data_IF_164825381909
#
_entry.id   IF_164825381909
#
_cell.length_a   1.000
_cell.length_b   1.000
_cell.length_c   1.000
_cell.angle_alpha   90.00
_cell.angle_beta   90.00
_cell.angle_gamma   90.00
#
_symmetry.space_group_name_H-M   'P 1'
#
loop_
_entity.id
_entity.type
_entity.pdbx_description
1 polymer ?
#
# COMPACT_ATOMS: atom_id res chain seq x y z
N UNK A 1 3.33 -12.00 -6.74
CA UNK A 1 1.65 -11.69 -6.67
C UNK A 1 1.05 -13.04 -6.84
N UNK A 2 0.25 -13.58 -5.58
CA UNK A 2 -0.20 -15.11 -5.75
C UNK A 2 -1.44 -15.08 -6.45
N UNK A 3 -1.92 -13.89 -7.41
CA UNK A 3 -3.20 -14.03 -8.20
C UNK A 3 -2.81 -14.90 -9.07
N UNK A 4 -1.44 -14.74 -9.81
CA UNK A 4 -0.76 -15.53 -11.23
C UNK A 4 -0.93 -16.95 -11.56
N UNK A 5 -1.42 -17.40 -10.01
CA UNK A 5 -1.26 -19.00 -9.79
C UNK A 5 -2.54 -19.32 -10.45
N UNK A 6 -3.74 -18.20 -10.42
CA UNK A 6 -4.88 -18.50 -10.81
C UNK A 6 -4.96 -19.02 -12.34
N UNK A 7 -4.40 -18.90 -13.71
CA UNK A 7 -3.62 -18.94 -14.78
C UNK A 7 -3.28 -20.42 -14.69
N UNK A 8 -2.62 -20.95 -13.86
CA UNK A 8 -2.46 -22.43 -13.73
C UNK A 8 -3.78 -23.05 -13.73
N UNK A 9 -4.69 -22.56 -12.29
CA UNK A 9 -6.09 -23.56 -12.21
C UNK A 9 -7.01 -23.12 -13.50
N UNK A 10 -7.01 -21.78 -14.07
CA UNK A 10 -7.19 -21.50 -15.17
C UNK A 10 -7.35 -22.71 -16.48
N UNK A 11 -6.23 -23.03 -16.54
CA UNK A 11 -5.66 -24.09 -17.43
C UNK A 11 -6.28 -25.42 -17.09
N UNK A 12 -5.59 -25.94 -15.80
CA UNK A 12 -6.02 -27.10 -15.08
C UNK A 12 -7.72 -27.41 -15.47
N UNK A 13 -8.46 -26.82 -14.88
CA UNK A 13 -9.73 -26.90 -14.58
C UNK A 13 -10.56 -27.64 -16.60
N UNK A 14 -9.71 -26.15 -17.17
CA UNK A 14 -10.12 -26.76 -18.37
C UNK A 14 -9.82 -27.73 -19.32
N UNK A 15 -8.76 -28.32 -19.16
CA UNK A 15 -7.88 -29.25 -19.51
C UNK A 15 -9.01 -30.47 -18.94
N UNK A 16 -9.06 -30.26 -17.57
CA UNK A 16 -9.56 -31.76 -17.12
C UNK A 16 -11.44 -31.98 -17.97
N UNK A 17 -12.38 -30.89 -18.20
CA UNK A 17 -13.30 -31.28 -18.79
C UNK A 17 -13.41 -30.99 -20.53
N UNK A 18 -14.03 -32.32 -20.71
CA UNK A 18 -14.05 -32.89 -22.06
C UNK A 18 -14.58 -31.59 -22.91
N UNK A 19 -15.43 -30.96 -22.34
CA UNK A 19 -16.76 -30.12 -23.29
C UNK A 19 -15.54 -28.26 -23.51
N UNK A 20 -14.96 -28.33 -22.43
CA UNK A 20 -13.91 -27.18 -22.33
C UNK A 20 -12.63 -26.72 -22.84
N UNK A 21 -11.78 -28.41 -23.13
CA UNK A 21 -10.85 -28.65 -23.41
C UNK A 21 -10.71 -28.06 -24.78
N UNK A 22 -11.54 -27.64 -25.61
CA UNK A 22 -11.14 -27.17 -26.89
C UNK A 22 -11.10 -25.69 -26.84
N UNK A 23 -10.79 -25.18 -25.30
CA UNK A 23 -11.06 -23.69 -25.18
C UNK A 23 -9.47 -23.93 -24.81
N UNK A 24 -8.04 -25.22 -24.62
CA UNK A 24 -7.15 -24.85 -24.02
C UNK A 24 -6.21 -23.90 -24.77
N UNK A 25 -6.33 -24.65 -25.95
CA UNK A 25 -5.37 -23.55 -27.41
C UNK A 25 -5.45 -22.04 -27.32
N UNK A 26 -6.72 -21.91 -26.64
CA UNK A 26 -6.67 -20.02 -26.78
C UNK A 26 -6.21 -19.75 -25.24
N UNK A 27 -5.93 -20.26 -24.36
CA UNK A 27 -5.46 -19.42 -23.07
C UNK A 27 -4.03 -19.11 -23.16
N UNK A 28 -3.07 -19.10 -23.96
CA UNK A 28 -1.88 -18.08 -24.18
C UNK A 28 -2.40 -16.93 -24.37
N UNK A 29 -3.23 -16.66 -24.85
CA UNK A 29 -3.34 -15.28 -25.36
C UNK A 29 -4.38 -14.74 -24.03
N UNK A 30 -4.95 -15.10 -23.66
CA UNK A 30 -5.74 -14.93 -22.02
C UNK A 30 -4.82 -15.06 -20.85
N UNK A 31 -3.64 -15.42 -21.16
CA UNK A 31 -1.93 -15.89 -20.31
C UNK A 31 -1.71 -14.51 -20.62
N UNK A 32 -1.46 -13.70 -21.73
CA UNK A 32 -0.47 -12.40 -21.75
C UNK A 32 -1.25 -11.26 -21.72
N UNK A 33 -2.77 -11.47 -21.79
CA UNK A 33 -3.76 -10.47 -21.02
C UNK A 33 -3.19 -10.45 -19.78
N UNK A 34 -3.34 -11.46 -18.69
CA UNK A 34 -3.61 -11.35 -17.52
C UNK A 34 -2.05 -11.23 -16.52
N UNK A 35 -1.14 -11.46 -17.26
CA UNK A 35 0.48 -10.84 -17.39
C UNK A 35 0.50 -9.27 -17.25
N UNK A 36 -0.16 -8.61 -18.71
CA UNK A 36 -0.40 -7.28 -18.75
C UNK A 36 -0.62 -6.60 -17.86
N UNK A 37 -1.60 -6.84 -17.16
CA UNK A 37 -3.07 -6.25 -16.30
C UNK A 37 -2.11 -6.32 -14.73
N UNK A 38 -0.91 -7.18 -14.55
CA UNK A 38 -0.31 -7.63 -13.53
C UNK A 38 0.48 -6.67 -13.49
N UNK A 39 1.39 -6.89 -14.50
CA UNK A 39 2.57 -5.71 -15.03
C UNK A 39 2.18 -4.15 -14.52
N UNK A 40 0.82 -3.83 -15.54
CA UNK A 40 0.55 -2.31 -14.96
C UNK A 40 -0.35 -2.15 -13.74
N UNK A 41 -0.91 -3.14 -13.01
CA UNK A 41 -0.94 -3.04 -11.44
C UNK A 41 0.61 -2.86 -10.83
N UNK A 42 1.68 -3.66 -11.27
CA UNK A 42 2.58 -3.36 -10.29
C UNK A 42 3.53 -2.17 -10.78
N UNK A 43 3.08 -1.40 -12.14
CA UNK A 43 3.89 -0.09 -11.81
C UNK A 43 2.86 1.08 -11.04
N UNK A 44 1.58 0.86 -10.99
CA UNK A 44 0.61 1.80 -10.46
C UNK A 44 0.83 1.59 -8.59
N UNK A 45 1.45 0.34 -8.45
CA UNK A 45 1.96 0.11 -6.98
C UNK A 45 3.12 0.89 -6.69
N UNK A 46 4.20 0.60 -7.64
CA UNK A 46 5.54 0.95 -7.39
C UNK A 46 5.49 2.77 -6.91
N UNK A 47 4.49 3.19 -8.43
CA UNK A 47 4.85 4.55 -8.49
C UNK A 47 4.22 5.36 -7.21
N UNK A 48 3.40 4.80 -6.37
CA UNK A 48 2.49 5.03 -5.72
C UNK A 48 3.17 5.13 -4.22
N UNK A 49 3.80 3.78 -4.22
CA UNK A 49 5.25 3.96 -3.11
C UNK A 49 6.12 4.91 -3.09
N UNK A 50 6.83 4.82 -4.27
CA UNK A 50 7.98 5.74 -4.68
C UNK A 50 7.16 7.40 -4.52
N UNK A 51 5.86 7.58 -4.46
CA UNK A 51 5.25 9.34 -4.12
C UNK A 51 5.17 9.86 -2.20
N UNK A 52 4.64 8.02 -1.98
CA UNK A 52 5.03 8.02 -0.36
C UNK A 52 5.83 8.10 0.03
N UNK A 53 7.51 7.43 -0.55
CA UNK A 53 8.31 7.96 -0.04
C UNK A 53 8.95 9.34 -0.22
N UNK A 54 8.92 10.00 -1.27
CA UNK A 54 8.92 11.17 -1.50
C UNK A 54 8.56 11.77 -0.90
N UNK A 55 6.96 11.94 -0.35
CA UNK A 55 6.53 12.70 0.38
C UNK A 55 6.72 12.58 1.94
N UNK A 56 7.36 11.44 2.48
CA UNK A 56 7.84 11.32 3.67
C UNK A 56 9.38 11.98 3.59
N UNK A 57 10.63 11.87 2.83
CA UNK A 57 11.40 12.38 2.51
C UNK A 57 11.55 14.05 2.98
N UNK A 58 10.40 15.05 1.61
CA UNK A 58 9.63 15.96 2.12
C UNK A 58 9.89 16.52 3.41
N UNK A 59 8.67 15.71 4.63
CA UNK A 59 8.51 15.74 5.39
C UNK A 59 10.07 15.97 6.62
N UNK A 60 10.35 15.10 6.47
CA UNK A 60 11.76 15.26 7.13
C UNK A 60 12.56 16.23 7.13
N UNK A 61 12.83 16.68 5.70
CA UNK A 61 13.75 17.26 5.22
C UNK A 61 13.10 19.32 5.48
N UNK A 62 11.74 18.95 5.56
CA UNK A 62 11.31 20.21 5.92
C UNK A 62 10.95 20.56 7.67
N UNK A 63 11.36 19.38 7.89
CA UNK A 63 11.04 19.21 9.41
C UNK A 63 9.52 19.38 9.92
N UNK A 64 8.47 19.42 9.33
CA UNK A 64 7.13 19.14 9.40
C UNK A 64 7.03 17.82 10.10
N UNK A 65 7.65 17.02 9.99
CA UNK A 65 7.43 15.73 10.86
C UNK A 65 6.85 16.37 12.67
N UNK A 66 7.73 17.15 12.89
CA UNK A 66 7.98 17.68 14.22
C UNK A 66 6.36 18.49 14.66
N UNK A 67 5.54 18.66 13.67
CA UNK A 67 4.03 19.56 13.92
C UNK A 67 3.44 18.67 14.00
N UNK A 68 3.79 17.61 13.09
CA UNK A 68 2.29 16.15 13.06
C UNK A 68 2.42 14.62 13.96
N UNK A 69 3.68 14.79 14.19
CA UNK A 69 4.22 13.04 15.12
C UNK A 69 4.91 13.36 16.23
N UNK A 70 4.75 15.02 16.63
CA UNK A 70 5.68 15.27 18.46
C UNK A 70 4.22 16.20 19.09
N UNK A 71 4.07 15.90 20.54
CA UNK A 71 3.00 16.27 21.47
C UNK A 71 3.20 18.26 21.05
N UNK A 72 2.12 18.74 20.53
CA UNK A 72 2.08 19.83 20.08
C UNK A 72 2.37 20.41 21.08
N UNK A 73 3.30 21.77 20.97
CA UNK A 73 4.66 23.01 21.50
C UNK A 73 3.56 23.32 22.66
N UNK A 74 2.06 23.86 22.50
CA UNK A 74 0.96 24.14 23.17
C UNK A 74 0.82 23.53 23.94
N UNK A 75 0.71 22.07 24.03
CA UNK A 75 0.26 21.17 25.00
C UNK A 75 1.19 20.71 26.08
N UNK A 76 2.53 21.04 25.76
CA UNK A 76 3.60 20.59 26.76
C UNK A 76 3.90 22.30 27.39
N UNK A 77 3.79 23.26 26.84
CA UNK A 77 3.90 24.24 27.04
C UNK A 77 2.41 24.71 28.68
N UNK A 78 1.47 24.10 28.30
CA UNK A 78 0.03 23.88 29.40
C UNK A 78 0.64 22.49 29.88
N UNK A 79 0.81 21.64 30.36
CA UNK A 79 1.37 20.84 31.40
C UNK A 79 2.42 21.68 32.07
N UNK A 80 3.88 22.41 31.73
CA UNK A 80 4.84 22.76 31.77
C UNK A 80 4.04 24.06 33.06
N UNK A 81 3.38 24.40 32.85
CA UNK A 81 2.21 25.55 33.69
C UNK A 81 1.47 24.94 34.51
N UNK A 82 1.12 23.61 34.63
CA UNK A 82 0.03 23.10 35.69
C UNK A 82 1.53 22.53 36.74
N UNK A 83 2.55 22.42 36.09
CA UNK A 83 3.64 21.80 37.52
C UNK A 83 4.17 22.80 38.01
N UNK A 84 4.26 24.50 37.84
CA UNK A 84 4.70 25.30 38.00
C UNK A 84 3.93 26.23 39.13
N UNK A 85 2.56 25.81 39.44
CA UNK A 85 2.01 26.04 40.08
C UNK A 85 1.16 25.38 40.97
N UNK A 86 1.96 24.68 42.08
CA UNK A 86 1.48 23.44 42.62
C UNK A 86 0.64 23.88 44.24
N UNK A 87 0.43 25.83 44.23
CA UNK A 87 0.04 26.39 45.28
C UNK A 87 -1.42 26.94 45.31
N UNK A 88 -2.40 26.20 44.52
CA UNK A 88 -3.75 26.64 44.50
C UNK A 88 -4.59 25.28 44.96
N UNK A 89 -4.58 24.69 45.24
CA UNK A 89 -5.60 24.01 45.90
C UNK A 89 -5.30 24.21 47.49
N UNK A 90 -5.84 24.93 48.11
CA UNK A 90 -6.36 25.47 49.70
C UNK A 90 -7.62 26.63 49.07
#
# INVERSE_FOLDING_TARGET
>A
MPFLELKWVIRQVLSEDKNTQSLVPELPDLDCEIDQIALAAFDMYSLCREQLYMVRIKELKSGSYILTDSPCVSALLRERKKQKDPDKLN
#
